data_IF_164795569755
#
_entry.id   IF_164795569755
#
_cell.length_a   1.000
_cell.length_b   1.000
_cell.length_c   1.000
_cell.angle_alpha   90.00
_cell.angle_beta   90.00
_cell.angle_gamma   90.00
#
_symmetry.space_group_name_H-M   'P 1'
#
loop_
_entity.id
_entity.type
_entity.pdbx_description
1 polymer ?
#
# COMPACT_ATOMS: atom_id res chain seq x y z
N UNK A 1 25.52 18.06 9.93
CA UNK A 1 25.67 16.74 10.25
C UNK A 1 24.16 16.03 10.49
N UNK A 2 23.91 15.33 9.05
CA UNK A 2 22.49 14.52 9.08
C UNK A 2 22.51 13.76 9.99
N UNK A 3 21.58 13.41 11.01
CA UNK A 3 21.38 12.71 11.71
C UNK A 3 20.28 11.09 11.47
N UNK A 4 19.58 11.55 10.75
CA UNK A 4 18.24 10.74 10.27
C UNK A 4 18.04 10.63 9.15
N UNK A 5 17.93 9.96 8.22
CA UNK A 5 17.20 10.37 6.84
C UNK A 5 16.04 8.98 6.87
N UNK A 6 14.51 9.72 6.80
CA UNK A 6 13.21 9.38 6.68
C UNK A 6 13.16 9.21 5.23
N UNK A 7 12.77 8.16 4.80
CA UNK A 7 12.34 7.56 3.16
C UNK A 7 10.51 7.21 3.51
N UNK A 8 9.73 8.65 2.83
CA UNK A 8 8.35 8.37 2.97
C UNK A 8 8.22 7.40 1.40
N UNK A 9 7.99 6.64 1.45
CA UNK A 9 7.58 5.52 0.42
C UNK A 9 8.89 5.60 -0.08
N UNK A 10 9.35 4.32 -0.18
CA UNK A 10 10.40 3.50 -0.81
C UNK A 10 10.36 3.00 -2.18
N UNK A 11 10.60 3.76 -3.06
CA UNK A 11 10.25 3.59 -4.52
C UNK A 11 11.95 3.56 -5.09
N UNK A 12 11.78 2.73 -6.22
CA UNK A 12 13.11 2.19 -7.23
C UNK A 12 14.16 3.60 -7.05
N UNK A 13 13.48 4.35 -7.54
CA UNK A 13 14.42 5.97 -7.66
C UNK A 13 15.34 6.30 -6.03
N UNK A 14 15.25 6.14 -5.03
CA UNK A 14 15.75 5.97 -3.35
C UNK A 14 16.87 5.25 -3.53
N UNK A 15 16.82 4.08 -3.96
CA UNK A 15 17.66 2.83 -4.23
C UNK A 15 19.10 3.44 -4.47
N UNK A 16 19.25 4.10 -5.68
CA UNK A 16 21.07 3.97 -6.23
C UNK A 16 21.52 5.37 -4.74
N UNK A 17 20.73 6.21 -4.17
CA UNK A 17 20.87 7.36 -3.58
C UNK A 17 21.18 6.67 -1.90
N UNK A 18 20.07 5.49 -1.84
CA UNK A 18 20.61 4.88 -0.03
C UNK A 18 22.01 4.15 -0.24
N UNK A 19 22.50 3.41 -1.13
CA UNK A 19 23.61 2.98 -1.82
C UNK A 19 24.80 3.94 -1.58
N UNK A 20 24.57 4.97 -2.25
CA UNK A 20 25.44 5.66 -2.26
C UNK A 20 25.73 6.36 -1.09
N UNK A 21 24.86 6.49 -0.37
CA UNK A 21 25.06 7.16 0.71
C UNK A 21 25.76 6.21 2.03
N UNK A 22 25.17 5.15 2.09
CA UNK A 22 25.73 3.92 3.30
C UNK A 22 27.10 3.41 2.47
N UNK A 23 27.52 2.97 1.62
CA UNK A 23 28.41 2.47 0.56
C UNK A 23 29.79 3.41 0.65
N UNK A 24 29.46 5.06 0.42
CA UNK A 24 30.81 5.86 0.63
C UNK A 24 30.77 6.59 1.75
N UNK A 25 29.91 6.01 2.75
CA UNK A 25 30.47 6.40 3.83
C UNK A 25 29.81 8.21 3.89
N UNK A 26 29.23 8.94 3.29
CA UNK A 26 28.77 9.89 3.40
C UNK A 26 27.97 10.19 3.94
N UNK A 27 26.81 9.21 4.64
CA UNK A 27 26.09 9.24 6.07
C UNK A 27 25.90 7.83 7.01
N UNK A 28 26.09 8.18 8.60
CA UNK A 28 26.32 7.16 9.21
C UNK A 28 25.31 7.37 10.04
N UNK A 29 23.86 8.21 10.48
CA UNK A 29 23.08 7.62 11.06
C UNK A 29 21.90 6.90 10.55
N UNK A 30 20.91 7.11 11.40
CA UNK A 30 19.87 5.35 10.84
C UNK A 30 18.80 5.97 9.73
N UNK A 31 18.54 5.32 9.24
CA UNK A 31 17.59 5.32 7.99
C UNK A 31 16.58 4.94 8.47
N UNK A 32 15.46 5.58 8.46
CA UNK A 32 13.45 4.86 8.29
C UNK A 32 13.08 4.73 7.25
N UNK A 33 12.29 4.16 7.24
CA UNK A 33 11.94 3.68 6.03
C UNK A 33 9.96 3.64 6.27
N UNK A 34 9.20 5.30 6.28
CA UNK A 34 7.89 4.88 6.29
C UNK A 34 7.06 4.46 5.18
N UNK A 35 6.60 3.24 5.31
CA UNK A 35 5.80 2.38 4.97
C UNK A 35 4.32 2.63 4.18
N UNK A 36 4.03 2.46 3.01
CA UNK A 36 2.57 2.90 2.59
C UNK A 36 1.85 1.87 1.80
N UNK A 37 2.22 0.71 1.78
CA UNK A 37 2.14 -0.66 1.65
C UNK A 37 2.37 -0.85 0.00
N UNK A 38 2.48 -0.50 -0.95
CA UNK A 38 1.79 -1.19 -2.37
C UNK A 38 3.86 -0.99 -2.29
N UNK A 39 4.40 -0.93 -1.81
CA UNK A 39 6.37 -1.27 -2.30
C UNK A 39 6.35 -3.07 -1.15
N UNK A 40 5.46 -3.26 -0.61
CA UNK A 40 6.21 -4.40 -0.18
C UNK A 40 5.04 -5.39 -1.05
N UNK A 41 3.98 -5.10 -0.76
CA UNK A 41 2.78 -5.89 -1.92
C UNK A 41 2.70 -5.94 -2.96
N UNK A 42 3.08 -5.15 -3.96
CA UNK A 42 4.32 -5.07 -5.29
C UNK A 42 4.93 -6.18 -4.88
N UNK A 43 6.09 -6.33 -4.54
CA UNK A 43 6.84 -7.11 -4.79
C UNK A 43 6.61 -8.43 -4.22
N UNK A 44 5.94 -9.00 -3.24
CA UNK A 44 4.98 -10.20 -2.74
C UNK A 44 3.86 -10.63 -4.09
N UNK A 45 3.23 -9.61 -4.22
CA UNK A 45 2.57 -10.05 -5.78
C UNK A 45 3.74 -10.54 -6.91
N UNK A 46 4.50 -9.54 -7.29
CA UNK A 46 5.40 -10.44 -8.15
C UNK A 46 6.26 -11.41 -8.23
N UNK A 47 6.56 -11.74 -7.07
CA UNK A 47 7.26 -13.28 -6.42
C UNK A 47 6.05 -14.51 -6.00
N UNK A 48 4.82 -14.11 -6.52
CA UNK A 48 3.69 -14.74 -6.17
C UNK A 48 3.59 -15.69 -5.42
N UNK A 49 3.90 -14.89 -3.94
CA UNK A 49 3.52 -15.29 -2.78
C UNK A 49 2.50 -14.82 -2.13
N UNK A 50 1.71 -13.17 -2.79
CA UNK A 50 0.70 -12.25 -2.34
C UNK A 50 -0.13 -12.53 -3.43
N UNK A 51 -1.43 -12.71 -3.58
CA UNK A 51 -2.28 -12.46 -4.43
C UNK A 51 -3.22 -10.84 -3.84
N UNK A 52 -2.44 -10.04 -4.94
CA UNK A 52 -3.14 -8.63 -4.30
C UNK A 52 -4.35 -8.61 -5.16
N UNK A 53 -4.65 -8.99 -6.39
CA UNK A 53 -5.91 -9.07 -6.98
C UNK A 53 -6.57 -10.02 -6.77
N UNK A 54 -7.88 -10.65 -6.89
CA UNK A 54 -8.62 -11.57 -6.57
C UNK A 54 -9.31 -11.75 -8.00
N UNK A 55 -9.66 -13.49 -8.73
CA UNK A 55 -9.47 -13.76 -9.51
C UNK A 55 -11.04 -12.82 -10.50
N UNK A 56 -11.94 -12.26 -9.57
CA UNK A 56 -12.78 -11.38 -9.81
C UNK A 56 -12.39 -10.38 -10.76
N UNK A 57 -11.87 -9.67 -9.64
CA UNK A 57 -10.81 -8.20 -10.30
C UNK A 57 -10.68 -8.54 -11.48
N UNK A 58 -9.73 -9.27 -11.77
CA UNK A 58 -8.73 -10.02 -12.67
C UNK A 58 -9.52 -10.03 -13.72
N UNK A 59 -11.07 -10.75 -13.83
CA UNK A 59 -11.50 -11.18 -14.86
C UNK A 59 -12.11 -9.64 -15.41
N UNK A 60 -12.63 -8.63 -14.29
CA UNK A 60 -13.41 -7.89 -14.62
C UNK A 60 -12.52 -6.98 -15.58
N UNK A 61 -10.80 -7.02 -15.12
CA UNK A 61 -10.27 -6.03 -15.28
C UNK A 61 -9.46 -6.58 -16.80
N UNK A 62 -9.94 -7.82 -17.58
CA UNK A 62 -9.49 -8.44 -18.77
C UNK A 62 -10.10 -7.87 -19.91
N UNK A 63 -11.67 -8.30 -19.68
CA UNK A 63 -12.86 -7.27 -20.28
C UNK A 63 -12.56 -6.18 -20.43
N UNK A 64 -12.06 -5.32 -19.99
CA UNK A 64 -11.79 -3.97 -20.18
C UNK A 64 -10.09 -3.83 -20.68
N UNK A 65 -9.25 -4.02 -20.26
CA UNK A 65 -7.70 -3.72 -20.25
C UNK A 65 -7.19 -4.89 -20.82
N UNK A 66 -6.41 -5.58 -21.32
CA UNK A 66 -5.37 -6.04 -21.44
C UNK A 66 -4.22 -5.38 -21.78
N UNK A 67 -2.91 -5.64 -20.80
CA UNK A 67 -2.08 -6.00 -21.23
C UNK A 67 -1.02 -6.34 -20.16
N UNK A 68 -1.50 -7.66 -19.35
CA UNK A 68 -0.20 -7.12 -17.56
C UNK A 68 -0.05 -8.48 -17.44
N UNK A 69 -0.35 -9.64 -18.16
CA UNK A 69 0.79 -10.46 -18.07
C UNK A 69 2.04 -10.81 -18.79
N UNK A 70 1.43 -10.02 -20.16
CA UNK A 70 2.73 -9.81 -21.10
C UNK A 70 3.79 -8.70 -20.70
N UNK A 71 3.38 -7.52 -20.10
CA UNK A 71 3.95 -6.94 -19.82
C UNK A 71 4.94 -7.31 -18.63
N UNK A 72 4.40 -8.66 -17.44
CA UNK A 72 5.41 -8.70 -16.66
C UNK A 72 6.81 -10.16 -17.41
N UNK A 73 6.01 -11.03 -18.17
CA UNK A 73 6.60 -11.55 -19.17
C UNK A 73 8.04 -10.64 -20.04
N UNK A 74 7.73 -9.57 -20.28
CA UNK A 74 8.25 -8.49 -21.54
C UNK A 74 9.07 -7.78 -20.60
N UNK A 75 8.70 -7.77 -19.43
CA UNK A 75 9.55 -6.91 -18.18
C UNK A 75 10.98 -7.83 -17.97
N UNK A 76 10.46 -9.51 -17.67
CA UNK A 76 11.59 -10.67 -17.47
C UNK A 76 12.38 -10.60 -18.40
N UNK A 77 12.04 -10.89 -19.54
CA UNK A 77 13.37 -11.10 -21.01
C UNK A 77 13.84 -9.94 -20.91
N UNK A 78 13.38 -8.47 -20.60
CA UNK A 78 13.62 -7.56 -21.19
C UNK A 78 14.85 -6.81 -20.03
N UNK A 79 15.32 -8.28 -19.01
CA UNK A 79 16.11 -7.94 -17.56
C UNK A 79 16.06 -6.94 -17.03
N UNK A 80 14.89 -5.89 -16.94
CA UNK A 80 14.46 -4.89 -16.30
C UNK A 80 14.13 -5.89 -14.83
N UNK A 81 14.93 -5.26 -13.82
CA UNK A 81 14.83 -5.81 -12.56
C UNK A 81 13.60 -5.77 -11.79
N UNK A 82 13.10 -6.52 -10.65
CA UNK A 82 11.09 -6.70 -10.55
C UNK A 82 11.66 -6.11 -9.14
N UNK A 83 10.32 -5.03 -8.71
CA UNK A 83 10.22 -4.55 -7.65
C UNK A 83 11.28 -5.61 -6.63
N UNK A 84 10.39 -6.72 -6.69
CA UNK A 84 10.95 -7.61 -5.36
C UNK A 84 12.31 -7.38 -5.16
N UNK A 85 13.69 -7.55 -6.25
CA UNK A 85 14.94 -7.61 -6.38
C UNK A 85 15.45 -5.71 -5.68
N UNK A 86 14.63 -5.07 -6.10
CA UNK A 86 15.02 -3.92 -5.86
C UNK A 86 14.85 -3.63 -4.51
N UNK A 87 13.55 -3.95 -3.72
CA UNK A 87 13.13 -3.79 -2.51
C UNK A 87 14.54 -5.24 -1.36
N UNK A 88 14.58 -6.19 -2.12
CA UNK A 88 15.61 -6.98 -1.52
C UNK A 88 16.96 -6.11 -1.40
N UNK A 89 17.39 -5.99 -2.91
CA UNK A 89 18.81 -4.81 -2.32
C UNK A 89 18.61 -3.87 -1.37
N UNK A 90 17.61 -3.22 -0.75
CA UNK A 90 17.59 -1.86 -0.54
C UNK A 90 17.57 -2.30 0.88
N UNK A 91 16.86 -3.12 1.26
CA UNK A 91 16.95 -3.50 2.61
C UNK A 91 18.17 -3.69 4.06
N UNK A 92 19.33 -3.76 3.19
CA UNK A 92 20.53 -3.79 4.48
C UNK A 92 20.96 -2.52 4.66
N UNK A 93 20.18 -1.59 3.59
CA UNK A 93 20.37 -0.38 3.63
C UNK A 93 19.49 0.84 4.59
N UNK A 94 18.69 0.33 5.56
CA UNK A 94 17.29 0.49 6.34
C UNK A 94 17.73 0.45 7.61
N UNK A 95 17.25 0.97 8.92
CA UNK A 95 17.69 0.54 10.26
C UNK A 95 16.04 0.22 10.47
N UNK A 96 15.29 1.24 10.32
CA UNK A 96 14.08 0.96 11.01
C UNK A 96 12.40 1.07 9.81
N UNK A 97 11.86 -0.60 9.65
CA UNK A 97 10.42 -0.37 8.70
C UNK A 97 9.23 0.68 9.95
N UNK A 98 8.85 1.50 9.37
CA UNK A 98 7.72 2.37 9.74
C UNK A 98 6.53 1.91 9.34
N UNK A 99 5.72 1.17 10.57
CA UNK A 99 4.40 1.02 9.60
C UNK A 99 3.63 1.29 11.15
N UNK A 100 1.93 1.34 10.95
CA UNK A 100 0.89 1.16 11.61
C UNK A 100 0.54 -0.14 12.42
N UNK A 101 0.86 -0.97 11.64
CA UNK A 101 0.46 -2.47 11.84
C UNK A 101 1.75 -3.55 11.88
N UNK A 102 1.84 -4.48 13.14
CA UNK A 102 3.08 -5.19 13.21
C UNK A 102 3.12 -6.07 12.19
N UNK A 103 1.42 -6.27 11.48
CA UNK A 103 1.51 -7.25 10.23
C UNK A 103 2.55 -7.08 9.25
N UNK A 104 2.23 -5.92 8.94
CA UNK A 104 3.20 -5.66 8.19
C UNK A 104 4.48 -6.04 7.61
N UNK A 105 5.30 -5.69 8.69
CA UNK A 105 6.37 -6.15 9.19
C UNK A 105 6.59 -7.53 9.51
N UNK A 106 6.35 -8.21 9.79
CA UNK A 106 6.14 -9.83 10.07
C UNK A 106 5.87 -10.11 8.95
N UNK A 107 4.97 -9.84 7.68
CA UNK A 107 5.24 -10.18 6.09
C UNK A 107 6.33 -9.90 5.50
N UNK A 108 6.94 -9.05 5.76
CA UNK A 108 8.21 -8.75 5.42
C UNK A 108 9.20 -9.39 5.96
N UNK A 109 9.28 -9.79 6.95
CA UNK A 109 10.25 -10.69 7.22
C UNK A 109 10.09 -12.15 6.89
N UNK A 110 8.86 -12.82 6.66
CA UNK A 110 8.96 -13.83 6.20
C UNK A 110 9.04 -13.81 4.87
N UNK A 111 9.20 -13.10 4.05
CA UNK A 111 9.30 -13.39 2.53
C UNK A 111 11.17 -12.30 2.33
N UNK A 112 11.47 -11.41 3.09
CA UNK A 112 12.51 -10.88 2.70
C UNK A 112 13.11 -11.23 4.32
N UNK A 113 14.37 -11.63 4.22
CA UNK A 113 15.23 -11.83 5.22
C UNK A 113 15.87 -10.52 5.20
N UNK A 114 15.69 -9.54 6.37
CA UNK A 114 15.34 -7.89 6.79
C UNK A 114 16.22 -8.11 7.98
N UNK A 115 17.27 -7.26 8.60
CA UNK A 115 17.55 -7.14 9.85
C UNK A 115 17.03 -5.80 10.36
N UNK A 116 16.16 -5.30 9.62
CA UNK A 116 15.13 -3.89 9.85
C UNK A 116 14.54 -4.16 11.81
N UNK A 117 14.36 -3.01 12.27
CA UNK A 117 14.00 -2.86 13.31
C UNK A 117 12.26 -2.63 13.21
N UNK A 118 11.41 -2.86 13.66
CA UNK A 118 10.01 -2.34 13.86
C UNK A 118 9.99 -0.86 14.46
N UNK A 119 9.05 0.02 14.14
CA UNK A 119 9.18 0.96 14.74
C UNK A 119 7.46 1.14 14.25
N UNK A 120 7.05 1.93 15.37
CA UNK A 120 5.21 2.05 15.20
C UNK A 120 5.45 3.58 15.08
N UNK A 121 4.80 3.66 13.52
CA UNK A 121 4.68 5.40 13.21
C UNK A 121 3.24 5.29 13.21
N UNK A 122 2.60 6.56 13.45
CA UNK A 122 1.52 6.44 13.63
C UNK A 122 1.32 8.32 12.62
N UNK A 123 0.83 8.40 11.23
CA UNK A 123 0.08 9.58 11.15
C UNK A 123 -0.72 10.60 12.19
N UNK A 124 0.00 11.18 13.07
CA UNK A 124 -0.45 11.99 13.55
C UNK A 124 -1.32 13.10 12.80
N UNK A 125 -3.00 12.95 12.46
CA UNK A 125 -3.49 14.11 12.63
C UNK A 125 -3.45 15.50 13.04
N UNK A 126 -2.67 16.95 12.72
CA UNK A 126 -3.15 17.48 13.52
C UNK A 126 -4.13 18.29 14.34
N UNK A 127 -5.45 17.73 13.59
CA UNK A 127 -6.66 18.38 13.97
C UNK A 127 -7.33 17.21 15.59
N UNK A 128 -6.18 16.92 16.08
CA UNK A 128 -6.33 16.46 17.47
C UNK A 128 -7.37 17.87 18.10
N UNK A 129 -6.57 18.85 18.15
CA UNK A 129 -6.36 19.83 18.85
C UNK A 129 -7.73 21.06 18.13
N UNK A 130 -7.77 20.93 17.11
CA UNK A 130 -8.85 21.64 16.28
C UNK A 130 -10.74 21.24 16.33
N UNK A 131 -10.90 19.90 16.51
CA UNK A 131 -12.09 19.69 16.53
C UNK A 131 -12.71 19.48 17.68
N UNK A 132 -12.78 20.48 18.18
CA UNK A 132 -13.98 21.14 18.91
C UNK A 132 -14.93 21.48 18.65
N UNK A 133 -15.64 20.91 17.61
CA UNK A 133 -16.77 20.73 17.03
C UNK A 133 -18.18 20.47 17.84
N UNK A 134 -18.37 21.14 18.49
CA UNK A 134 -19.58 20.25 19.79
C UNK A 134 -20.67 20.54 18.93
N UNK A 135 -20.36 21.29 17.13
CA UNK A 135 -21.85 21.25 16.32
C UNK A 135 -21.54 20.79 14.92
N UNK A 136 -21.26 19.41 14.63
CA UNK A 136 -21.08 18.60 13.92
C UNK A 136 -22.53 17.83 14.58
N UNK A 137 -24.01 18.37 13.72
CA UNK A 137 -25.13 18.07 13.83
C UNK A 137 -25.00 16.88 12.67
N UNK A 138 -24.88 15.74 12.96
CA UNK A 138 -24.97 14.55 12.47
C UNK A 138 -26.40 14.99 11.85
N UNK A 139 -26.68 14.92 10.25
CA UNK A 139 -28.13 15.11 10.55
C UNK A 139 -28.82 13.50 10.37
N UNK A 140 -30.34 13.52 11.43
CA UNK A 140 -30.44 12.28 11.17
C UNK A 140 -30.37 11.27 10.49
N UNK A 141 -29.65 10.23 10.91
CA UNK A 141 -29.46 9.11 9.45
C UNK A 141 -30.52 8.17 9.85
N UNK A 142 -31.26 8.64 8.30
CA UNK A 142 -32.15 7.07 7.98
C UNK A 142 -31.42 6.02 7.94
N UNK A 143 -29.86 5.54 7.88
CA UNK A 143 -29.45 4.46 7.43
C UNK A 143 -28.10 4.76 8.17
N UNK A 144 -27.19 3.92 8.65
CA UNK A 144 -25.75 3.58 8.99
C UNK A 144 -24.80 3.60 7.87
N UNK A 145 -23.86 4.35 7.37
CA UNK A 145 -23.07 4.43 6.42
C UNK A 145 -21.85 3.32 6.57
N UNK A 146 -21.72 2.74 5.55
CA UNK A 146 -20.27 1.95 5.37
C UNK A 146 -19.41 2.36 4.62
N UNK A 147 -18.60 3.42 4.88
CA UNK A 147 -17.43 3.87 4.22
C UNK A 147 -16.31 2.73 3.60
N UNK A 148 -16.29 2.41 1.91
CA UNK A 148 -15.24 1.29 1.38
C UNK A 148 -14.24 2.67 1.27
N UNK A 149 -13.29 1.67 1.03
CA UNK A 149 -12.12 2.08 -0.11
C UNK A 149 -12.21 3.50 -0.99
N UNK A 150 -11.70 4.36 -0.96
CA UNK A 150 -11.92 5.93 -1.49
C UNK A 150 -11.10 6.04 -3.16
N UNK A 151 -10.05 5.17 -3.05
CA UNK A 151 -8.95 4.76 -4.14
C UNK A 151 -9.92 3.50 -5.40
N UNK A 152 -9.60 4.45 -6.26
CA UNK A 152 -9.96 3.91 -7.75
C UNK A 152 -9.07 2.95 -8.03
N UNK A 153 -8.91 1.32 -7.55
CA UNK A 153 -7.83 0.92 -8.13
C UNK A 153 -8.01 -0.72 -7.79
N UNK A 154 -7.86 -1.59 -8.93
CA UNK A 154 -7.76 -2.96 -8.97
C UNK A 154 -7.57 -3.58 -8.07
N UNK A 155 -6.50 -2.98 -6.73
CA UNK A 155 -6.00 -3.72 -5.41
C UNK A 155 -7.52 -3.71 -3.93
N UNK A 156 -8.17 -2.72 -4.76
CA UNK A 156 -9.40 -2.42 -3.63
C UNK A 156 -10.72 -3.91 -3.93
N UNK A 157 -10.31 -4.91 -4.87
CA UNK A 157 -11.14 -5.68 -4.93
C UNK A 157 -12.91 -5.60 -4.93
N UNK A 158 -13.12 -4.50 -5.26
CA UNK A 158 -14.76 -3.78 -5.74
C UNK A 158 -15.96 -5.05 -5.62
N UNK A 159 -15.54 -5.69 -6.48
CA UNK A 159 -16.43 -6.51 -7.03
C UNK A 159 -16.94 -7.79 -5.90
N UNK A 160 -15.55 -8.55 -5.18
CA UNK A 160 -15.56 -9.33 -4.36
C UNK A 160 -16.47 -8.64 -2.88
N UNK A 161 -15.71 -7.19 -2.74
CA UNK A 161 -16.04 -6.63 -1.28
C UNK A 161 -17.76 -6.43 -1.47
N UNK A 162 -17.99 -5.93 -2.87
CA UNK A 162 -19.35 -5.87 -2.61
C UNK A 162 -20.12 -6.90 -3.11
N UNK A 163 -19.95 -8.24 -3.35
CA UNK A 163 -20.56 -9.59 -3.18
C UNK A 163 -20.75 -9.89 -2.07
N UNK A 164 -19.77 -9.64 -0.99
CA UNK A 164 -19.41 -10.03 0.17
C UNK A 164 -20.35 -9.11 0.95
N UNK A 165 -20.37 -8.07 1.03
CA UNK A 165 -21.62 -7.15 1.79
C UNK A 165 -22.91 -7.61 1.32
N UNK A 166 -23.32 -7.83 0.12
CA UNK A 166 -24.58 -8.50 -0.20
C UNK A 166 -25.03 -9.52 0.63
N UNK A 167 -23.59 -10.32 0.85
CA UNK A 167 -24.45 -11.75 1.48
C UNK A 167 -24.48 -11.39 2.84
N UNK A 168 -24.17 -10.31 3.49
CA UNK A 168 -24.24 -10.28 5.11
C UNK A 168 -25.76 -10.12 5.37
N UNK A 169 -26.30 -10.59 6.17
CA UNK A 169 -28.01 -10.23 6.97
C UNK A 169 -27.94 -8.40 7.60
N UNK A 170 -28.72 -8.27 7.01
CA UNK A 170 -28.66 -6.84 7.74
C UNK A 170 -28.13 -5.81 6.97
N UNK A 171 -27.86 -5.64 5.32
CA UNK A 171 -26.88 -4.89 5.22
C UNK A 171 -27.69 -3.90 4.17
N UNK A 172 -29.14 -4.23 4.14
CA UNK A 172 -30.24 -3.16 3.76
C UNK A 172 -30.51 -2.10 4.62
N UNK A 173 -30.31 -2.59 5.65
CA UNK A 173 -29.41 -0.99 6.93
C UNK A 173 -29.04 -0.34 6.80
N UNK A 174 -28.09 -0.40 6.11
CA UNK A 174 -27.01 0.69 5.68
C UNK A 174 -27.19 0.97 4.17
N UNK A 175 -26.47 2.18 4.04
CA UNK A 175 -25.81 3.09 3.13
C UNK A 175 -24.09 1.98 2.74
N UNK A 176 -23.99 1.77 1.33
CA UNK A 176 -22.74 1.72 0.91
C UNK A 176 -22.22 3.14 0.44
N UNK A 177 -21.15 3.73 0.99
CA UNK A 177 -20.43 4.34 -0.11
C UNK A 177 -19.16 4.32 -0.19
N UNK A 178 -18.94 4.34 -1.86
CA UNK A 178 -17.46 4.27 -2.29
C UNK A 178 -16.87 5.74 -2.84
N UNK A 179 -16.06 6.51 -2.14
CA UNK A 179 -16.50 7.74 -3.20
C UNK A 179 -14.97 7.97 -4.35
N UNK A 180 -14.28 6.66 -4.28
CA UNK A 180 -13.55 6.30 -4.90
C UNK A 180 -12.96 8.36 -5.85
N UNK A 181 -12.84 8.95 -4.85
CA UNK A 181 -12.20 9.83 -4.72
C UNK A 181 -11.12 10.15 -5.79
N UNK A 182 -9.83 9.35 -5.73
CA UNK A 182 -8.46 9.50 -6.91
C UNK A 182 -8.51 8.06 -7.36
N UNK A 183 -7.41 7.59 -8.28
CA UNK A 183 -7.23 6.72 -9.04
C UNK A 183 -7.44 6.66 -10.53
N UNK A 184 -7.63 5.39 -11.00
CA UNK A 184 -8.00 5.21 -12.35
C UNK A 184 -9.63 5.65 -12.66
N UNK A 185 -9.93 6.26 -13.65
CA UNK A 185 -11.25 6.75 -14.22
C UNK A 185 -11.61 5.48 -14.96
N UNK A 186 -11.16 4.44 -15.22
CA UNK A 186 -11.54 3.06 -15.75
C UNK A 186 -12.87 2.88 -14.87
N UNK A 187 -11.89 2.36 -13.35
CA UNK A 187 -12.59 1.73 -12.60
C UNK A 187 -13.97 2.66 -11.63
N UNK A 188 -14.00 3.82 -12.20
CA UNK A 188 -15.10 4.51 -11.62
C UNK A 188 -16.21 4.44 -12.17
N UNK A 189 -16.30 4.21 -13.51
CA UNK A 189 -17.60 3.68 -14.36
C UNK A 189 -17.85 2.22 -14.26
#
# INVERSE_FOLDING_TARGET
>A
RIKNVVIHALVSQYYPILIQLKEKKLYDGQVFWIFWGYELYNALGEIGTYKLIDNMSIFSWLTYIAPTPLSRIIKKVLGKNLRSEYLKKSLPYIDYFCTWFSYDFELLNKYFDSNLKFKYFKYLSPYKDTVQNDKISFCSKEKDLIMVNHQASLTGNYITLFRKLKSLKGIEDFTICTPLSYGSKYIRK
#
